data_IF_435080340037
#
_entry.id   IF_435080340037
#
_cell.length_a   1.000
_cell.length_b   1.000
_cell.length_c   1.000
_cell.angle_alpha   90.00
_cell.angle_beta   90.00
_cell.angle_gamma   90.00
#
_symmetry.space_group_name_H-M   'P 1'
#
loop_
_entity.id
_entity.type
_entity.pdbx_description
1 polymer ?
#
# COMPACT_ATOMS: atom_id res chain seq x y z
N UNK A 1 3.84 -21.80 -12.41
CA UNK A 1 4.02 -20.89 -10.78
C UNK A 1 3.60 -19.38 -10.40
N UNK A 2 2.71 -19.01 -10.06
CA UNK A 2 1.46 -18.03 -10.18
C UNK A 2 2.01 -17.02 -8.76
N UNK A 3 2.17 -15.56 -9.40
CA UNK A 3 3.07 -14.46 -9.04
C UNK A 3 2.01 -13.63 -7.57
N UNK A 4 2.42 -12.97 -7.37
CA UNK A 4 1.69 -12.01 -5.88
C UNK A 4 0.04 -12.44 -6.65
N UNK A 5 -1.28 -11.78 -6.11
CA UNK A 5 -2.40 -11.80 -6.07
C UNK A 5 -2.33 -10.25 -6.21
N UNK A 6 -2.75 -9.62 -7.66
CA UNK A 6 -3.14 -7.72 -7.63
C UNK A 6 -4.17 -8.05 -7.52
N UNK A 7 -4.91 -6.63 -7.15
CA UNK A 7 -6.30 -6.67 -6.92
C UNK A 7 -6.18 -5.48 -7.87
N UNK A 8 -7.44 -5.25 -8.48
CA UNK A 8 -7.64 -4.93 -9.73
C UNK A 8 -7.61 -2.83 -9.44
N UNK A 9 -6.74 -2.16 -10.09
CA UNK A 9 -6.50 -1.28 -9.70
C UNK A 9 -4.97 -1.17 -9.57
N UNK A 10 -4.02 -2.21 -8.99
CA UNK A 10 -3.04 -2.23 -8.35
C UNK A 10 -1.96 -1.87 -9.46
N UNK A 11 -2.02 -2.61 -10.88
CA UNK A 11 -1.39 -2.58 -11.81
C UNK A 11 -0.50 -1.82 -11.81
N UNK A 12 -0.72 -0.11 -12.23
CA UNK A 12 -0.10 0.42 -12.44
C UNK A 12 0.68 1.20 -11.04
N UNK A 13 0.56 0.97 -10.15
CA UNK A 13 1.48 1.15 -8.79
C UNK A 13 2.48 0.02 -8.68
N UNK A 14 1.97 -1.19 -9.27
CA UNK A 14 2.80 -2.28 -9.31
C UNK A 14 4.02 -1.87 -10.26
N UNK A 15 4.07 -1.37 -11.14
CA UNK A 15 4.53 -1.45 -12.61
C UNK A 15 5.73 -0.16 -11.97
N UNK A 16 5.32 1.30 -11.16
CA UNK A 16 5.81 1.84 -10.95
C UNK A 16 6.89 1.58 -9.77
N UNK A 17 6.64 0.78 -8.55
CA UNK A 17 7.40 0.63 -8.12
C UNK A 17 8.59 -0.71 -8.23
N UNK A 18 7.98 -1.43 -9.25
CA UNK A 18 8.68 -2.44 -9.76
C UNK A 18 10.16 -1.88 -11.15
N UNK A 19 10.09 -0.34 -11.15
CA UNK A 19 10.94 0.30 -11.53
C UNK A 19 11.80 0.79 -10.66
N UNK A 20 11.63 0.79 -9.51
CA UNK A 20 12.61 1.13 -8.48
C UNK A 20 13.31 -0.10 -7.57
N UNK A 21 15.00 -0.10 -7.86
CA UNK A 21 16.07 -1.40 -7.73
C UNK A 21 15.64 -2.29 -7.08
N UNK A 22 15.29 -1.61 -5.39
CA UNK A 22 15.13 -2.52 -4.33
C UNK A 22 13.97 -2.98 -4.26
N UNK A 23 13.11 -2.42 -4.66
CA UNK A 23 11.37 -2.65 -4.68
C UNK A 23 10.62 -4.08 -5.24
N UNK A 24 11.62 -4.71 -6.41
CA UNK A 24 11.18 -6.22 -6.95
C UNK A 24 11.10 -7.26 -5.90
N UNK A 25 12.10 -6.83 -4.74
CA UNK A 25 12.33 -7.77 -4.05
C UNK A 25 11.43 -8.10 -2.52
N UNK A 26 10.86 -6.95 -2.96
CA UNK A 26 9.56 -6.93 -1.70
C UNK A 26 8.10 -7.40 -2.45
N UNK A 27 7.97 -7.53 -3.34
CA UNK A 27 6.48 -7.94 -4.20
C UNK A 27 6.82 -9.27 -4.92
N UNK A 28 7.74 -9.41 -4.66
CA UNK A 28 8.19 -11.21 -5.33
C UNK A 28 7.51 -12.37 -4.54
N UNK A 29 7.17 -12.01 -3.45
CA UNK A 29 6.40 -13.05 -2.90
C UNK A 29 5.04 -14.01 -3.08
N UNK A 30 4.72 -15.31 -3.09
CA UNK A 30 4.02 -15.66 -4.18
C UNK A 30 2.56 -15.62 -3.21
N UNK A 31 2.62 -15.71 -2.09
CA UNK A 31 1.55 -15.04 -0.51
C UNK A 31 1.07 -13.81 -1.02
N UNK A 32 1.95 -12.74 -1.79
CA UNK A 32 1.53 -11.66 -1.55
C UNK A 32 0.37 -11.04 -2.23
N UNK A 33 -0.64 -10.54 -1.43
CA UNK A 33 -1.98 -9.66 -1.93
C UNK A 33 -1.56 -8.31 -1.78
N UNK A 34 -1.62 -7.21 -3.20
CA UNK A 34 -1.06 -5.66 -3.34
C UNK A 34 -2.47 -5.70 -3.88
N UNK A 35 -2.98 -4.38 -3.02
CA UNK A 35 -4.08 -3.68 -2.90
C UNK A 35 -3.68 -2.30 -3.10
N UNK A 36 -4.84 -1.34 -4.73
CA UNK A 36 -4.48 -0.31 -4.73
C UNK A 36 -5.18 0.56 -3.68
N UNK A 37 -4.60 1.92 -4.01
CA UNK A 37 -5.24 2.95 -2.55
C UNK A 37 -7.16 2.86 -3.29
N UNK A 38 -8.06 2.93 -2.39
CA UNK A 38 -9.17 2.47 -2.60
C UNK A 38 -10.23 3.91 -2.56
N UNK A 39 -9.36 4.63 -2.00
CA UNK A 39 -9.79 5.99 -1.34
C UNK A 39 -11.23 6.86 -2.75
N UNK A 40 -11.13 6.29 -3.77
CA UNK A 40 -11.83 6.80 -4.91
C UNK A 40 -13.16 7.01 -4.84
N UNK A 41 -13.98 5.48 -3.68
CA UNK A 41 -15.06 5.64 -3.85
C UNK A 41 -15.89 5.40 -2.42
N UNK A 42 -14.78 4.15 -1.45
CA UNK A 42 -15.24 3.30 -0.35
C UNK A 42 -15.01 4.13 1.19
N UNK A 43 -14.62 5.13 0.86
CA UNK A 43 -13.90 5.54 2.62
C UNK A 43 -15.56 6.32 3.10
N UNK A 44 -16.69 5.54 2.61
CA UNK A 44 -18.04 6.26 3.35
C UNK A 44 -17.89 7.99 3.67
N UNK A 45 -16.93 8.68 3.34
CA UNK A 45 -16.75 10.08 3.89
C UNK A 45 -16.68 10.72 1.93
N UNK A 46 -18.16 11.01 1.54
CA UNK A 46 -18.48 11.97 0.36
C UNK A 46 -17.18 13.39 0.21
N UNK A 47 -16.04 13.56 1.27
CA UNK A 47 -15.96 14.65 2.15
C UNK A 47 -14.54 14.06 2.77
N UNK A 48 -13.44 13.54 2.35
CA UNK A 48 -11.82 13.41 2.08
C UNK A 48 -11.50 14.78 1.90
N UNK A 49 -11.23 15.56 2.82
CA UNK A 49 -11.37 16.84 3.05
C UNK A 49 -10.12 17.41 1.88
N UNK A 50 -10.49 18.65 0.85
CA UNK A 50 -10.36 19.23 -0.33
C UNK A 50 -8.76 18.76 0.09
N UNK A 51 -8.26 18.83 1.03
CA UNK A 51 -6.58 18.93 1.81
C UNK A 51 -6.19 17.51 1.21
N UNK A 52 -6.87 16.25 2.42
CA UNK A 52 -6.39 15.03 1.80
C UNK A 52 -6.62 14.32 0.83
N UNK A 53 -7.44 15.23 -0.14
CA UNK A 53 -8.19 14.81 -1.43
C UNK A 53 -6.61 15.22 -2.45
N UNK A 54 -6.09 16.44 -1.98
CA UNK A 54 -4.67 16.93 -3.14
C UNK A 54 -3.69 16.12 -2.61
N UNK A 55 -3.17 15.78 -0.76
CA UNK A 55 -2.15 15.49 -0.91
C UNK A 55 -2.18 13.89 -1.33
N UNK A 56 -2.82 13.24 -1.44
CA UNK A 56 -3.04 11.85 -1.91
C UNK A 56 -3.12 11.67 -3.37
N UNK A 57 -3.78 12.91 -4.54
CA UNK A 57 -3.41 12.52 -5.98
C UNK A 57 -2.85 13.56 -6.65
N UNK A 58 -2.27 13.84 -6.33
CA UNK A 58 -1.00 15.01 -6.96
C UNK A 58 0.00 14.64 -7.12
N UNK A 59 1.09 14.79 -8.69
CA UNK A 59 2.17 14.45 -9.14
C UNK A 59 3.34 15.02 -8.29
N UNK A 60 2.86 16.67 -7.43
CA UNK A 60 3.54 17.32 -6.39
C UNK A 60 3.53 16.62 -5.10
N UNK A 61 2.60 15.68 -4.75
CA UNK A 61 2.20 15.11 -3.08
C UNK A 61 2.64 13.81 -2.76
N UNK A 62 1.41 12.72 -3.01
CA UNK A 62 1.77 11.31 -2.97
C UNK A 62 1.05 10.80 -4.21
N UNK A 63 1.83 10.97 -5.29
CA UNK A 63 1.57 10.42 -6.31
C UNK A 63 1.47 8.58 -7.30
N UNK A 64 2.04 7.41 -5.75
CA UNK A 64 1.69 6.51 -6.02
C UNK A 64 1.47 5.96 -4.59
N UNK A 65 0.98 4.91 -3.74
CA UNK A 65 0.83 4.45 -3.57
C UNK A 65 0.15 2.88 -3.78
N UNK A 66 1.17 1.62 -2.73
CA UNK A 66 0.03 0.44 -2.99
C UNK A 66 0.82 -0.26 -1.62
N UNK A 67 -0.35 -1.04 -0.95
CA UNK A 67 -0.36 -1.83 0.15
C UNK A 67 -0.01 -3.27 -0.02
N UNK A 68 0.76 -3.86 0.80
CA UNK A 68 1.40 -5.51 0.46
C UNK A 68 0.75 -6.08 1.60
N UNK A 69 0.10 -6.94 2.57
CA UNK A 69 0.72 -8.07 2.97
C UNK A 69 0.43 -8.97 2.26
N UNK A 70 0.44 -10.06 3.36
CA UNK A 70 0.75 -12.21 2.99
C UNK A 70 -0.90 -12.23 3.06
N UNK A 71 -1.47 -13.25 2.04
CA UNK A 71 -2.60 -14.00 2.05
C UNK A 71 -3.13 -14.76 3.03
N UNK A 72 -3.57 -14.66 4.29
CA UNK A 72 -3.51 -15.23 5.58
C UNK A 72 -4.44 -16.61 5.12
N UNK A 73 -4.82 -17.45 3.99
CA UNK A 73 -5.41 -18.62 3.19
C UNK A 73 -4.23 -19.34 3.14
N UNK A 74 -3.13 -18.91 2.45
CA UNK A 74 -1.66 -19.53 2.23
C UNK A 74 -0.72 -19.43 3.23
N UNK A 75 -0.80 -18.19 3.89
CA UNK A 75 0.62 -18.03 4.96
C UNK A 75 0.25 -19.56 5.86
N UNK A 76 1.16 -20.44 5.87
CA UNK A 76 1.85 -21.39 7.23
C UNK A 76 1.23 -20.89 8.58
N UNK A 77 -0.01 -21.66 9.09
CA UNK A 77 -0.10 -21.43 10.70
C UNK A 77 1.52 -21.34 11.36
N UNK A 78 1.72 -20.37 11.76
CA UNK A 78 3.14 -20.78 12.46
C UNK A 78 2.86 -21.37 14.12
N UNK A 79 1.59 -21.39 14.48
CA UNK A 79 0.87 -22.19 15.66
C UNK A 79 -0.28 -23.04 15.26
N UNK A 80 -0.17 -24.20 14.60
CA UNK A 80 -1.54 -25.07 14.91
C UNK A 80 -2.17 -25.28 16.13
N UNK A 81 -1.60 -24.98 17.19
CA UNK A 81 -2.19 -25.29 18.62
C UNK A 81 -2.92 -23.65 18.64
N UNK A 82 -2.68 -22.84 18.18
CA UNK A 82 -3.09 -21.73 18.98
C UNK A 82 -4.74 -21.02 19.07
N UNK A 83 -4.84 -20.50 19.62
CA UNK A 83 -6.37 -20.18 19.72
C UNK A 83 -6.47 -19.17 18.25
N UNK A 84 -7.27 -19.73 17.24
CA UNK A 84 -8.19 -18.94 16.32
C UNK A 84 -7.10 -17.32 16.28
N UNK A 85 -6.76 -17.01 15.06
CA UNK A 85 -6.01 -15.83 15.06
C UNK A 85 -6.95 -14.75 15.31
N UNK A 86 -7.06 -13.98 15.68
CA UNK A 86 -7.95 -12.94 16.79
C UNK A 86 -8.11 -11.86 15.34
N UNK A 87 -6.84 -11.58 14.55
CA UNK A 87 -7.05 -10.83 12.99
C UNK A 87 -6.27 -11.41 11.72
N UNK A 88 -7.05 -11.53 10.90
CA UNK A 88 -6.72 -12.12 9.59
C UNK A 88 -5.55 -11.46 8.84
N UNK A 89 -5.16 -10.29 8.78
CA UNK A 89 -3.94 -9.54 8.84
C UNK A 89 -3.17 -9.12 9.74
N UNK A 90 -2.12 -9.78 10.02
CA UNK A 90 -1.32 -9.08 11.12
C UNK A 90 0.07 -7.79 11.06
N UNK A 91 0.51 -8.16 9.27
CA UNK A 91 1.34 -6.78 9.12
C UNK A 91 0.76 -6.49 7.86
N UNK A 92 0.98 -5.82 7.45
CA UNK A 92 0.82 -4.54 5.98
C UNK A 92 1.97 -3.92 6.15
N UNK A 93 2.52 -3.61 4.66
CA UNK A 93 3.40 -2.55 4.39
C UNK A 93 2.82 -2.14 3.13
N UNK A 94 3.19 -0.62 3.62
CA UNK A 94 2.73 0.28 2.74
C UNK A 94 3.74 1.10 1.90
N UNK A 95 3.78 1.70 0.49
CA UNK A 95 4.60 1.99 -0.09
C UNK A 95 4.44 3.19 -0.56
N UNK A 96 4.60 4.84 -0.86
CA UNK A 96 3.99 5.70 -1.50
C UNK A 96 5.16 6.53 -1.89
N UNK A 97 5.16 6.98 -2.92
CA UNK A 97 5.85 7.76 -3.59
C UNK A 97 5.59 9.24 -3.39
N UNK A 98 6.55 10.11 -2.42
CA UNK A 98 6.62 11.36 -2.01
C UNK A 98 7.08 12.35 -3.40
N UNK A 99 6.55 13.34 -3.44
CA UNK A 99 6.74 14.44 -3.97
C UNK A 99 6.90 15.70 -3.17
N UNK A 100 7.85 16.82 -3.52
CA UNK A 100 7.94 17.83 -2.61
C UNK A 100 7.00 19.07 -2.01
N UNK A 101 5.77 18.56 -2.66
CA UNK A 101 4.27 18.84 -2.02
C UNK A 101 3.88 18.89 -0.89
N UNK A 102 4.58 17.68 -0.34
CA UNK A 102 4.19 16.92 1.09
C UNK A 102 5.29 17.47 2.05
N UNK A 103 6.28 18.02 1.86
CA UNK A 103 7.34 18.70 2.48
C UNK A 103 7.29 19.88 3.53
N UNK A 104 7.45 19.45 4.58
CA UNK A 104 7.38 20.54 5.87
C UNK A 104 8.52 21.61 6.06
N UNK A 105 9.10 21.75 7.27
CA UNK A 105 10.17 22.41 7.67
C UNK A 105 11.88 21.55 6.70
N UNK A 106 12.68 22.34 6.05
CA UNK A 106 14.02 21.54 5.84
C UNK A 106 13.84 20.88 4.21
N UNK A 107 12.97 20.59 3.74
CA UNK A 107 12.19 19.94 2.38
C UNK A 107 12.53 18.19 3.16
N UNK A 108 11.94 18.22 3.99
CA UNK A 108 11.77 17.02 5.21
C UNK A 108 10.20 16.75 5.17
N UNK A 109 9.42 15.60 4.58
CA UNK A 109 8.45 15.64 4.77
C UNK A 109 7.25 15.57 5.78
N UNK A 110 6.24 16.42 5.72
CA UNK A 110 5.78 17.14 6.88
C UNK A 110 4.92 15.87 7.81
N UNK A 111 5.84 16.07 9.32
CA UNK A 111 5.32 14.64 10.04
C UNK A 111 3.36 14.10 10.48
N UNK A 112 2.41 15.09 9.73
CA UNK A 112 1.81 15.00 9.70
C UNK A 112 0.77 14.06 8.48
N UNK A 113 1.68 13.58 7.74
CA UNK A 113 1.14 12.72 6.35
C UNK A 113 1.68 11.69 7.09
#
# INVERSE_FOLDING_TARGET
MSGPKIIPGAEQELKHFMDISWCPYQFQHRNAVLVPRLDGKQDGRGRTGKLFSQTLNSSSTISHCIVLFHDPSIAPDPNPGAKKRWLPVETCSVFYALGDGVCGFGDICHGGV
#
